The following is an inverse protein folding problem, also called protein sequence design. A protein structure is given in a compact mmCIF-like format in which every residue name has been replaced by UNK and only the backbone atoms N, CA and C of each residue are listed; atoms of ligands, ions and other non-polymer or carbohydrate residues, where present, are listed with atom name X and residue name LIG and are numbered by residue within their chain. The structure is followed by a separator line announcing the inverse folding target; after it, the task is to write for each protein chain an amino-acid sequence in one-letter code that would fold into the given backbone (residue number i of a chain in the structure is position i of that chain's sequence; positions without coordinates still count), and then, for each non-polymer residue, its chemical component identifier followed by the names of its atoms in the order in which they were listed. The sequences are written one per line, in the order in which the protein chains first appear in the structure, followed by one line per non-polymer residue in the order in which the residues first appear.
data_IF_542125579384
#
_entry.id   IF_542125579384
#
_cell.length_a   1.000
_cell.length_b   1.000
_cell.length_c   1.000
_cell.angle_alpha   90.00
_cell.angle_beta   90.00
_cell.angle_gamma   90.00
#
_symmetry.space_group_name_H-M   'P 1'
#
loop_
_entity.id
_entity.type
_entity.pdbx_description
1 polymer ?
#
# COMPACT_ATOMS: atom_id res chain seq x y z
N UNK A 1 19.40 22.61 -12.94
CA UNK A 1 19.91 20.83 -12.37
C UNK A 1 18.84 20.19 -11.76
N UNK A 2 19.07 19.02 -13.02
CA UNK A 2 17.68 18.44 -12.89
C UNK A 2 17.91 17.51 -11.43
N UNK A 3 16.49 17.30 -10.60
CA UNK A 3 16.84 16.47 -9.32
C UNK A 3 17.19 15.16 -9.45
N UNK A 4 17.89 14.50 -8.30
CA UNK A 4 18.26 13.56 -8.59
C UNK A 4 16.88 11.96 -8.29
N UNK A 5 16.80 11.24 -9.63
CA UNK A 5 15.72 10.63 -9.51
C UNK A 5 15.86 9.16 -8.76
N UNK A 6 15.25 7.58 -8.78
CA UNK A 6 15.22 6.64 -8.34
C UNK A 6 13.97 6.04 -8.57
N UNK A 7 14.43 4.57 -8.54
CA UNK A 7 13.33 4.03 -9.04
C UNK A 7 12.60 3.26 -7.67
N UNK A 8 11.52 3.09 -7.31
CA UNK A 8 10.67 2.17 -6.38
C UNK A 8 9.76 1.48 -6.64
N UNK A 9 9.60 0.20 -6.43
CA UNK A 9 8.46 -0.47 -6.73
C UNK A 9 7.47 -0.04 -4.93
N UNK A 10 6.82 -0.19 -4.99
CA UNK A 10 5.23 0.11 -4.13
C UNK A 10 4.05 0.14 -4.20
N UNK A 11 3.07 -0.36 -2.85
CA UNK A 11 1.87 -0.38 -3.47
C UNK A 11 1.22 0.88 -2.49
N UNK A 12 0.00 1.14 -3.41
CA UNK A 12 -0.42 2.02 -3.04
C UNK A 12 -1.43 1.91 -1.82
N UNK A 13 -1.25 2.61 -0.95
CA UNK A 13 -1.69 2.48 0.52
C UNK A 13 -2.90 3.44 0.54
N UNK A 14 -2.59 4.95 0.29
CA UNK A 14 -3.90 5.91 0.71
C UNK A 14 -3.31 7.06 -0.76
N UNK A 15 -4.13 7.45 -1.13
CA UNK A 15 -4.58 9.09 -1.66
C UNK A 15 -4.83 10.13 -0.74
N UNK A 16 -4.50 11.01 -1.06
CA UNK A 16 -4.85 12.33 0.24
C UNK A 16 -4.81 13.61 -1.05
N UNK A 17 -6.00 14.31 -1.26
CA UNK A 17 -6.10 15.04 -2.38
C UNK A 17 -4.77 16.78 -1.64
N UNK A 18 -4.14 17.18 -2.69
CA UNK A 18 -3.70 17.91 -2.06
C UNK A 18 -3.72 19.35 -3.30
N UNK A 19 -4.23 20.35 -3.44
CA UNK A 19 -4.70 21.32 -4.17
C UNK A 19 -5.92 20.87 -5.28
N UNK A 20 -5.86 22.11 -6.01
CA UNK A 20 -6.90 21.59 -7.46
C UNK A 20 -6.18 20.12 -8.30
N UNK A 21 -5.49 19.51 -8.72
CA UNK A 21 -5.13 18.67 -9.14
C UNK A 21 -4.01 17.76 -8.58
N UNK A 22 -3.52 17.98 -7.66
CA UNK A 22 -2.62 16.58 -7.05
C UNK A 22 -3.14 15.76 -6.26
N UNK A 23 -2.24 14.72 -5.95
CA UNK A 23 -2.12 13.92 -5.00
C UNK A 23 -1.37 13.26 -4.06
N UNK A 24 -1.06 13.55 -2.74
CA UNK A 24 -0.34 13.08 -2.02
C UNK A 24 -0.22 11.09 -1.82
N UNK A 25 0.50 10.79 -2.27
CA UNK A 25 0.30 9.14 -2.37
C UNK A 25 0.74 8.48 -1.20
N UNK A 26 0.47 7.82 -0.35
CA UNK A 26 1.34 7.36 1.14
C UNK A 26 1.63 5.51 0.48
N UNK A 27 2.56 5.09 0.68
CA UNK A 27 3.10 4.03 -0.42
C UNK A 27 3.72 2.90 0.75
N UNK A 28 3.64 1.45 0.40
CA UNK A 28 4.48 0.93 1.09
C UNK A 28 5.89 0.29 0.05
N UNK A 29 6.71 0.82 0.02
CA UNK A 29 7.78 0.41 -0.14
C UNK A 29 8.31 -0.86 -0.15
N UNK A 30 8.73 -1.92 -1.23
CA UNK A 30 9.84 -3.12 -1.47
C UNK A 30 10.46 -3.41 -0.21
N UNK A 31 11.24 -2.38 0.16
CA UNK A 31 11.96 -2.66 1.38
C UNK A 31 10.92 -2.62 2.55
N UNK A 32 9.21 -2.94 2.49
CA UNK A 32 8.91 -2.29 3.94
C UNK A 32 8.67 -0.84 4.91
N UNK A 33 9.22 -0.17 4.33
CA UNK A 33 9.36 1.16 4.78
C UNK A 33 7.78 1.61 3.90
N UNK A 34 7.27 2.58 4.81
CA UNK A 34 6.62 3.92 4.54
C UNK A 34 7.24 4.78 3.35
N UNK A 35 6.50 5.02 2.29
CA UNK A 35 7.23 6.17 1.22
C UNK A 35 6.14 7.63 1.49
N UNK A 36 6.29 8.25 0.94
CA UNK A 36 5.62 9.41 0.75
C UNK A 36 5.83 10.32 -0.32
N UNK A 37 4.47 10.37 -1.80
CA UNK A 37 5.61 11.12 -2.82
C UNK A 37 4.02 12.06 -3.38
N UNK A 38 4.39 13.01 -3.85
CA UNK A 38 3.16 13.85 -4.61
C UNK A 38 3.09 13.55 -6.02
N UNK A 39 2.13 13.04 -6.86
CA UNK A 39 1.73 12.75 -8.19
C UNK A 39 1.07 14.08 -8.76
N UNK A 40 1.72 14.77 -9.16
CA UNK A 40 1.14 16.23 -9.96
C UNK A 40 0.87 15.79 -11.25
N UNK A 41 -0.70 16.62 -10.92
CA UNK A 41 -1.46 16.84 -11.98
C UNK A 41 -2.68 15.16 -12.07
N UNK A 42 -2.47 14.32 -10.86
CA UNK A 42 -3.18 13.36 -10.95
C UNK A 42 -4.48 13.32 -10.73
N UNK A 43 -5.33 14.18 -11.03
CA UNK A 43 -6.23 14.46 -10.73
C UNK A 43 -6.98 14.79 -12.12
N UNK A 44 -6.04 15.50 -13.02
CA UNK A 44 -6.60 15.94 -14.13
C UNK A 44 -7.46 14.75 -15.15
N UNK A 45 -8.59 15.08 -15.68
CA UNK A 45 -9.42 14.09 -16.97
C UNK A 45 -7.93 13.19 -17.22
N UNK A 46 -6.84 14.13 -18.21
CA UNK A 46 -5.86 13.40 -19.24
C UNK A 46 -5.10 13.13 -18.88
N UNK A 47 -4.74 12.67 -17.18
CA UNK A 47 -3.77 12.19 -16.34
C UNK A 47 -3.46 11.02 -16.58
N UNK A 48 -2.24 10.25 -17.26
CA UNK A 48 -1.60 9.03 -16.96
C UNK A 48 -1.44 8.33 -15.52
N UNK A 49 -1.60 8.90 -14.65
CA UNK A 49 -1.40 8.45 -13.65
C UNK A 49 -3.12 7.98 -12.66
N UNK A 50 -4.23 8.57 -13.39
CA UNK A 50 -5.50 8.25 -12.95
C UNK A 50 -5.70 6.88 -12.80
N UNK A 51 -5.22 5.72 -13.74
CA UNK A 51 -5.74 4.49 -14.09
C UNK A 51 -4.55 4.03 -13.29
N UNK A 52 -2.99 4.83 -13.36
CA UNK A 52 -1.60 3.35 -12.60
C UNK A 52 -2.01 3.61 -10.97
N UNK A 53 -2.35 4.76 -10.65
CA UNK A 53 -2.26 4.94 -9.04
C UNK A 53 -3.48 5.10 -8.15
N UNK A 54 -3.78 4.02 -8.79
CA UNK A 54 -5.15 3.13 -7.72
C UNK A 54 -4.71 2.47 -6.42
N UNK A 55 -5.82 2.25 -5.40
CA UNK A 55 -5.46 1.61 -4.22
C UNK A 55 -5.32 0.76 -4.21
N UNK A 56 -4.68 -0.03 -3.42
CA UNK A 56 -3.95 -1.34 -3.55
C UNK A 56 -3.19 -1.73 -4.81
N UNK A 57 -3.03 -1.37 -6.00
CA UNK A 57 -2.45 -1.29 -7.09
C UNK A 57 -0.61 -1.61 -7.02
N UNK A 58 -0.14 -2.39 -7.22
CA UNK A 58 1.67 -2.43 -7.37
C UNK A 58 1.68 -2.05 -8.27
N UNK A 59 2.72 -1.03 -8.33
CA UNK A 59 3.35 0.35 -9.08
C UNK A 59 4.56 0.30 -9.09
N UNK A 60 5.40 0.18 -10.25
CA UNK A 60 6.52 0.48 -10.62
C UNK A 60 6.96 2.33 -10.48
N UNK A 61 7.76 3.00 -10.10
CA UNK A 61 7.45 4.30 -10.16
C UNK A 61 9.11 4.89 -10.56
N UNK A 62 9.13 5.82 -10.93
CA UNK A 62 10.29 6.79 -10.97
C UNK A 62 9.99 8.08 -10.14
N UNK A 63 10.84 8.35 -9.13
CA UNK A 63 10.70 8.88 -8.21
C UNK A 63 12.06 10.27 -8.52
N UNK A 64 11.81 11.26 -8.48
CA UNK A 64 12.54 12.35 -8.08
C UNK A 64 12.51 12.59 -6.29
N UNK A 65 13.63 13.19 -6.10
CA UNK A 65 13.90 13.62 -4.38
C UNK A 65 13.23 15.16 -4.49
N UNK A 66 12.49 15.33 -3.60
CA UNK A 66 11.59 16.64 -3.20
C UNK A 66 12.93 16.96 -2.03
N UNK A 67 12.17 18.49 -1.41
CA UNK A 67 12.58 19.07 -0.11
C UNK A 67 11.69 18.56 1.43
N UNK A 68 10.47 18.03 0.91
CA UNK A 68 9.71 17.83 1.71
C UNK A 68 8.80 16.65 1.52
N UNK A 69 8.54 16.15 0.15
CA UNK A 69 8.29 15.05 -0.30
C UNK A 69 8.64 14.99 -1.83
N UNK A 70 8.89 13.96 -2.13
CA UNK A 70 9.34 13.33 -3.35
C UNK A 70 8.17 13.02 -4.40
N UNK A 71 8.91 13.12 -5.98
CA UNK A 71 7.82 13.57 -6.18
C UNK A 71 7.47 12.69 -7.50
N UNK A 72 6.79 11.80 -8.09
CA UNK A 72 6.82 10.35 -8.50
C UNK A 72 6.66 11.10 -10.41
N UNK A 73 7.13 10.80 -11.02
CA UNK A 73 7.47 11.33 -12.69
C UNK A 73 7.08 10.73 -13.48
N UNK A 74 7.23 9.04 -13.83
CA UNK A 74 6.44 7.71 -13.86
C UNK A 74 5.77 6.94 -12.91
N UNK A 75 5.19 6.30 -13.34
CA UNK A 75 4.43 5.40 -12.70
C UNK A 75 4.06 4.05 -14.24
N UNK A 76 4.23 2.82 -13.59
CA UNK A 76 3.83 1.75 -14.47
C UNK A 76 3.07 1.11 -13.57
N UNK A 77 1.87 0.50 -14.23
CA UNK A 77 1.01 -0.40 -13.21
C UNK A 77 1.64 -2.14 -13.38
N UNK A 78 2.27 -2.65 -12.04
CA UNK A 78 2.53 -4.30 -12.24
C UNK A 78 1.50 -5.05 -12.24
N UNK A 79 -0.04 -4.87 -11.60
CA UNK A 79 -0.62 -5.82 -10.98
C UNK A 79 -2.04 -5.06 -10.23
N UNK A 80 -3.05 -5.47 -10.80
CA UNK A 80 -3.91 -5.09 -9.60
C UNK A 80 -5.74 -5.17 -10.42
N UNK A 81 -5.43 -6.51 -11.27
CA UNK A 81 -6.36 -6.95 -12.22
C UNK A 81 -8.25 -7.20 -11.65
N UNK A 82 -8.56 -7.62 -10.47
CA UNK A 82 -9.41 -7.47 -10.12
C UNK A 82 -9.75 -7.01 -8.63
N UNK A 83 -9.52 -6.19 -8.22
CA UNK A 83 -9.73 -5.47 -7.18
C UNK A 83 -10.24 -4.31 -7.45
N UNK A 84 -10.32 -3.93 -8.80
CA UNK A 84 -10.77 -2.47 -9.28
C UNK A 84 -12.12 -2.90 -9.55
N UNK A 85 -12.63 -3.97 -9.80
CA UNK A 85 -14.21 -4.72 -10.37
C UNK A 85 -14.87 -4.61 -9.66
N UNK A 86 -14.60 -5.34 -8.12
CA UNK A 86 -15.54 -5.92 -7.19
C UNK A 86 -15.56 -5.48 -5.93
N UNK A 87 -16.10 -4.51 -5.25
CA UNK A 87 -16.60 -3.88 -4.20
C UNK A 87 -15.98 -4.48 -3.26
N UNK A 88 -16.35 -6.30 -3.10
CA UNK A 88 -16.30 -6.56 -1.95
C UNK A 88 -14.97 -6.97 -1.61
N UNK A 89 -14.03 -7.20 -2.82
CA UNK A 89 -12.73 -7.48 -3.23
C UNK A 89 -11.81 -5.93 -2.14
N UNK A 90 -12.89 -4.80 -2.79
CA UNK A 90 -11.62 -3.70 -3.03
C UNK A 90 -11.85 -3.36 -0.97
N UNK A 91 -13.01 -4.00 -0.40
CA UNK A 91 -13.68 -3.88 1.11
C UNK A 91 -12.75 -4.02 1.76
N UNK A 92 -12.08 -5.42 1.02
CA UNK A 92 -11.48 -6.53 2.04
C UNK A 92 -10.05 -5.62 1.90
N UNK A 93 -9.22 -5.58 1.00
CA UNK A 93 -8.25 -4.44 0.82
C UNK A 93 -7.72 -3.20 1.83
N UNK A 94 -9.23 -2.87 2.09
CA UNK A 94 -9.17 -1.30 2.93
C UNK A 94 -8.74 -1.46 4.53
N UNK A 95 -8.90 -2.23 5.04
CA UNK A 95 -8.40 -2.51 6.40
C UNK A 95 -6.99 -3.21 6.86
N UNK A 96 -6.53 -3.89 5.59
CA UNK A 96 -5.23 -4.29 4.79
C UNK A 96 -4.19 -2.76 4.86
N UNK A 97 -4.56 -1.76 3.84
CA UNK A 97 -3.95 -0.99 3.95
C UNK A 97 -3.74 0.30 4.91
N UNK A 98 -5.43 0.65 5.87
CA UNK A 98 -5.05 1.05 6.97
C UNK A 98 -4.25 1.13 8.52
N UNK A 99 -4.37 -0.41 8.26
CA UNK A 99 -2.99 -1.33 9.40
C UNK A 99 -1.38 -0.82 8.96
N UNK A 100 -1.19 -1.22 7.51
CA UNK A 100 0.28 -0.89 7.18
C UNK A 100 0.08 0.82 7.04
N UNK A 101 -1.10 1.84 7.37
CA UNK A 101 -0.49 3.30 7.49
C UNK A 101 -0.23 3.66 8.57
N UNK A 102 -0.71 2.51 9.71
CA UNK A 102 0.02 3.03 10.85
C UNK A 102 1.13 2.35 11.42
N UNK A 103 1.38 1.00 10.89
CA UNK A 103 2.59 0.30 11.50
C UNK A 103 3.55 0.63 10.61
N UNK A 104 3.79 1.27 9.30
CA UNK A 104 4.86 1.22 8.84
C UNK A 104 5.31 2.92 9.05
N UNK A 105 6.71 3.17 9.02
CA UNK A 105 7.36 4.26 9.15
C UNK A 105 8.66 4.48 8.05
N UNK A 106 8.54 5.95 7.68
CA UNK A 106 9.56 6.30 7.00
C UNK A 106 10.96 5.69 7.23
N UNK A 107 11.44 4.99 6.44
CA UNK A 107 13.48 4.93 6.98
C UNK A 107 13.20 3.52 7.66
N UNK A 108 11.97 2.92 8.20
CA UNK A 108 12.35 1.48 9.30
C UNK A 108 11.67 0.64 8.05
N UNK A 109 12.34 -0.33 7.64
CA UNK A 109 12.62 -1.01 6.73
C UNK A 109 11.87 -2.42 7.42
N UNK A 110 11.01 -3.07 6.39
CA UNK A 110 10.02 -4.78 7.07
C UNK A 110 9.74 -5.09 5.88
N UNK A 111 10.94 -5.75 4.64
CA UNK A 111 10.53 -6.44 3.93
C UNK A 111 9.70 -7.65 3.56
N UNK A 112 9.23 -8.06 4.35
CA UNK A 112 7.98 -9.20 5.11
C UNK A 112 6.77 -8.53 4.89
N UNK A 113 6.18 -7.09 5.20
CA UNK A 113 5.19 -6.35 5.23
C UNK A 113 4.91 -6.37 3.63
N UNK A 114 5.78 -6.07 2.75
CA UNK A 114 5.36 -5.84 1.37
C UNK A 114 4.99 -7.51 0.55
N UNK A 115 6.25 -8.56 1.12
CA UNK A 115 5.85 -9.47 0.51
C UNK A 115 4.24 -10.17 0.82
N UNK A 116 4.28 -10.03 2.10
CA UNK A 116 3.11 -10.07 2.87
C UNK A 116 1.92 -9.60 2.37
N UNK A 117 1.76 -8.16 2.09
CA UNK A 117 0.86 -7.61 1.78
C UNK A 117 0.32 -7.84 -0.08
N UNK A 118 1.33 -7.56 -1.25
CA UNK A 118 1.47 -8.37 -2.57
C UNK A 118 1.05 -9.61 -2.19
N UNK A 119 1.42 -10.52 -1.82
CA UNK A 119 0.73 -12.16 -2.08
C UNK A 119 -1.18 -11.56 -1.38
N UNK A 120 -1.42 -11.50 -0.14
CA UNK A 120 -2.75 -11.04 0.06
C UNK A 120 -3.63 -10.73 -0.75
N UNK A 121 -3.29 -9.39 -1.06
CA UNK A 121 -3.66 -8.37 -2.27
C UNK A 121 -3.89 -9.58 -3.58
N UNK A 122 -2.98 -10.20 -4.04
CA UNK A 122 -2.69 -11.33 -5.70
C UNK A 122 -4.43 -12.30 -4.96
N UNK A 123 -4.02 -13.17 -3.89
CA UNK A 123 -5.16 -14.33 -3.11
C UNK A 123 -6.45 -13.18 -3.03
N UNK A 124 -6.88 -12.17 -2.71
CA UNK A 124 -7.94 -11.41 -2.84
C UNK A 124 -8.67 -10.96 -4.44
N UNK A 125 -7.69 -11.00 -5.04
CA UNK A 125 -8.21 -11.04 -6.72
C UNK A 125 -8.73 -12.32 -7.11
N UNK A 126 -8.56 -13.47 -6.34
CA UNK A 126 -8.63 -14.59 -7.00
C UNK A 126 -9.60 -15.57 -5.99
N UNK A 127 -10.10 -15.14 -4.79
CA UNK A 127 -10.87 -15.90 -3.73
C UNK A 127 -12.46 -15.53 -4.37
N UNK A 128 -13.53 -16.39 -3.96
CA UNK A 128 -14.46 -15.96 -3.58
C UNK A 128 -14.84 -14.94 -2.50
N UNK A 129 -16.15 -13.55 -2.76
CA UNK A 129 -16.56 -12.91 -1.67
C UNK A 129 -16.59 -13.36 0.02
N UNK A 130 -17.21 -14.65 -0.02
CA UNK A 130 -17.56 -15.41 1.44
C UNK A 130 -16.22 -15.62 1.75
N UNK A 131 -15.06 -16.10 1.02
CA UNK A 131 -13.12 -16.32 1.61
C UNK A 131 -13.32 -14.67 1.89
N UNK A 132 -13.13 -13.55 1.31
CA UNK A 132 -12.55 -12.21 1.49
C UNK A 132 -12.18 -11.78 2.88
N UNK A 133 -12.98 -12.12 3.95
CA UNK A 133 -13.10 -12.15 5.51
C UNK A 133 -11.55 -12.50 5.84
N UNK A 134 -11.86 -13.56 5.66
CA UNK A 134 -10.63 -14.70 5.70
C UNK A 134 -9.29 -14.18 5.61
N UNK A 135 -9.30 -13.88 3.96
CA UNK A 135 -7.84 -13.15 3.44
C UNK A 135 -7.34 -12.10 4.56
N UNK A 136 -8.64 -11.25 4.20
CA UNK A 136 -7.93 -10.01 5.73
C UNK A 136 -7.81 -10.31 6.62
N UNK A 137 -8.31 -11.12 7.46
CA UNK A 137 -8.23 -11.41 9.18
C UNK A 137 -7.05 -11.89 8.84
N UNK A 138 -6.33 -12.82 8.02
CA UNK A 138 -4.59 -13.53 8.17
C UNK A 138 -4.04 -12.30 7.86
N UNK A 139 -4.19 -11.88 6.72
CA UNK A 139 -2.79 -10.64 6.91
C UNK A 139 -2.73 -9.64 7.94
N UNK A 140 -4.03 -9.01 8.58
CA UNK A 140 -4.12 -8.42 9.76
C UNK A 140 -3.57 -8.66 10.96
N UNK A 141 -3.26 -10.08 11.39
CA UNK A 141 -2.51 -10.79 12.17
C UNK A 141 -1.14 -11.34 11.60
N UNK A 142 -0.80 -11.69 10.27
CA UNK A 142 0.47 -11.72 10.31
C UNK A 142 1.18 -10.03 10.17
N UNK A 143 0.79 -9.32 10.03
CA UNK A 143 0.84 -7.96 9.60
C UNK A 143 1.64 -7.06 11.33
N UNK A 144 0.36 -7.41 12.07
CA UNK A 144 0.65 -6.99 13.92
C UNK A 144 1.63 -8.11 14.31
N UNK A 145 1.72 -9.31 14.20
CA UNK A 145 3.02 -10.14 14.20
C UNK A 145 4.32 -9.41 13.82
N UNK A 146 4.48 -9.50 12.36
CA UNK A 146 5.58 -8.67 11.75
C UNK A 146 5.92 -7.36 12.04
N UNK A 147 5.02 -6.37 12.35
CA UNK A 147 5.35 -5.39 13.13
C UNK A 147 5.86 -5.30 14.82
N UNK A 148 6.12 -6.65 15.57
CA UNK A 148 6.45 -6.90 16.93
C UNK A 148 5.25 -6.77 17.73
N UNK A 149 3.43 -6.32 17.49
CA UNK A 149 2.49 -6.03 18.27
C UNK A 149 1.86 -7.52 18.21
N UNK A 150 2.00 -8.71 17.98
CA UNK A 150 1.92 -10.13 17.99
C UNK A 150 0.64 -10.00 19.48
N UNK A 151 -0.54 -10.48 18.80
CA UNK A 151 -1.55 -10.86 19.73
C UNK A 151 -1.35 -11.87 20.34
N UNK A 152 -1.52 -12.26 21.61
CA UNK A 152 -1.33 -14.05 22.73
C UNK A 152 -2.72 -14.34 22.11
N UNK A 153 -2.93 -15.70 21.54
CA UNK A 153 -4.10 -16.65 20.94
C UNK A 153 -4.26 -17.52 21.76
N UNK A 154 -3.10 -17.97 22.34
CA UNK A 154 -3.03 -19.02 22.93
C UNK A 154 -2.78 -19.14 24.67
N UNK A 155 -3.07 -18.18 25.21
CA UNK A 155 -2.76 -18.21 26.68
C UNK A 155 -3.07 -16.94 27.32
N UNK A 156 -2.91 -16.50 28.01
CA UNK A 156 -3.64 -15.53 28.75
C UNK A 156 -2.58 -14.61 29.23
N UNK A 157 -3.00 -12.90 28.75
CA UNK A 157 -1.83 -12.18 28.97
C UNK A 157 -1.14 -12.02 30.38
N UNK A 158 -2.21 -12.25 31.62
CA UNK A 158 -1.83 -12.07 32.44
C UNK A 158 -1.29 -12.84 33.04
N UNK A 159 -1.92 -14.70 33.70
CA UNK A 159 -1.32 -15.91 34.05
C UNK A 159 -0.95 -16.48 33.22
N UNK A 160 -0.42 -16.02 32.09
CA UNK A 160 0.13 -17.22 30.95
C UNK A 160 -0.50 -18.79 31.10
N UNK A 161 -1.46 -18.95 31.26
CA UNK A 161 -2.77 -19.97 31.44
C UNK A 161 -3.76 -19.88 29.99
#
# INVERSE_FOLDING_TARGET
MSQPTYDARAIVLRKTKLGESDLILTLLAEDGSQMRAVAKGARKPASSFAARLELYSVVDLLVARGRSLDIVKEARLESNERLRRDIEHAAGAAPMAELLDRVTQMGLENPRLFALTRTALSSLGRVDPAQVPAVCAAHLLKTLAFAGLRPSLDACVSCGR
#
